data_IF_258823611204
#
_entry.id   IF_258823611204
#
_cell.length_a   1.000
_cell.length_b   1.000
_cell.length_c   1.000
_cell.angle_alpha   90.00
_cell.angle_beta   90.00
_cell.angle_gamma   90.00
#
_symmetry.space_group_name_H-M   'P 1'
#
loop_
_entity.id
_entity.type
_entity.pdbx_description
1 polymer ?
#
# COMPACT_ATOMS: atom_id res chain seq x y z
N UNK A 1 -15.13 1.92 31.26
CA UNK A 1 -15.82 0.93 30.47
C UNK A 1 -16.70 2.91 29.79
N UNK A 2 -15.43 2.36 28.31
CA UNK A 2 -15.37 3.33 27.58
C UNK A 2 -16.68 3.39 26.13
N UNK A 3 -17.46 4.43 26.19
CA UNK A 3 -18.53 4.19 25.04
C UNK A 3 -17.53 3.92 23.59
N UNK A 4 -17.05 3.33 23.15
CA UNK A 4 -16.82 2.41 21.75
C UNK A 4 -18.13 2.90 20.67
N UNK A 5 -17.90 4.34 20.32
CA UNK A 5 -19.17 4.95 19.31
C UNK A 5 -19.11 3.44 18.11
N UNK A 6 -20.01 3.86 17.70
CA UNK A 6 -20.42 3.04 16.58
C UNK A 6 -19.70 2.54 15.49
N UNK A 7 -18.75 3.04 15.05
CA UNK A 7 -17.73 3.46 14.04
C UNK A 7 -16.69 2.23 14.69
N UNK A 8 -16.45 2.22 16.31
CA UNK A 8 -15.29 1.30 16.44
C UNK A 8 -16.05 0.48 17.39
N UNK A 9 -17.54 -0.44 17.28
CA UNK A 9 -18.11 -1.19 17.05
C UNK A 9 -17.66 -2.08 16.09
N UNK A 10 -17.96 -1.42 14.80
CA UNK A 10 -17.80 -2.10 13.76
C UNK A 10 -16.35 -2.54 13.33
N UNK A 11 -15.46 -1.64 13.87
CA UNK A 11 -14.02 -2.18 13.74
C UNK A 11 -13.72 -3.03 14.55
N UNK A 12 -14.22 -3.36 15.78
CA UNK A 12 -14.02 -4.55 17.00
C UNK A 12 -14.52 -5.47 16.07
N UNK A 13 -16.07 -5.73 15.18
CA UNK A 13 -16.35 -6.57 14.71
C UNK A 13 -15.89 -7.47 13.70
N UNK A 14 -14.88 -6.11 13.19
CA UNK A 14 -14.27 -6.99 11.85
C UNK A 14 -12.95 -7.51 12.48
N UNK A 15 -11.91 -6.55 13.44
CA UNK A 15 -11.37 -7.47 13.75
C UNK A 15 -11.25 -9.01 14.86
N UNK A 16 -12.20 -9.05 15.53
CA UNK A 16 -12.21 -10.01 16.30
C UNK A 16 -12.46 -11.39 15.73
N UNK A 17 -11.98 -11.58 14.53
CA UNK A 17 -11.92 -12.36 13.83
C UNK A 17 -10.66 -12.69 14.05
N UNK A 18 -9.83 -13.71 15.02
CA UNK A 18 -8.56 -14.06 14.95
C UNK A 18 -7.61 -14.13 14.29
N UNK A 19 -7.87 -13.99 12.69
CA UNK A 19 -6.92 -14.12 11.59
C UNK A 19 -6.95 -12.70 11.18
N UNK A 20 -6.87 -11.82 11.85
CA UNK A 20 -6.94 -10.55 10.99
C UNK A 20 -6.10 -9.40 12.34
N UNK A 21 -4.71 -8.87 11.74
CA UNK A 21 -3.99 -8.19 12.72
C UNK A 21 -3.09 -9.17 13.22
N UNK A 22 -2.68 -9.76 12.68
CA UNK A 22 -1.44 -10.81 13.24
C UNK A 22 0.10 -10.17 12.82
N UNK A 23 0.85 -9.81 14.11
CA UNK A 23 1.86 -9.38 14.17
C UNK A 23 3.29 -10.19 12.94
N UNK A 24 2.83 -11.49 13.03
CA UNK A 24 3.86 -11.75 11.85
C UNK A 24 3.24 -11.72 10.39
N UNK A 25 2.12 -11.52 10.03
CA UNK A 25 1.68 -11.42 8.92
C UNK A 25 2.01 -9.97 8.25
N UNK A 26 1.87 -9.16 9.51
CA UNK A 26 2.42 -7.50 8.74
C UNK A 26 3.55 -7.58 9.00
N UNK A 27 4.42 -7.88 9.58
CA UNK A 27 6.02 -8.42 9.57
C UNK A 27 6.38 -8.90 8.27
N UNK A 28 5.63 -9.90 7.93
CA UNK A 28 5.55 -10.72 6.36
C UNK A 28 5.68 -9.49 5.14
N UNK A 29 4.23 -8.98 5.22
CA UNK A 29 3.81 -8.46 4.67
C UNK A 29 4.71 -6.83 4.34
N UNK A 30 5.59 -6.29 5.25
CA UNK A 30 6.61 -5.51 5.22
C UNK A 30 7.65 -5.59 4.90
N UNK A 31 8.26 -6.88 4.63
CA UNK A 31 9.75 -7.62 4.06
C UNK A 31 8.94 -7.79 3.01
N UNK A 32 7.98 -8.41 2.38
CA UNK A 32 7.38 -8.65 0.69
C UNK A 32 7.38 -7.26 -0.01
N UNK A 33 7.11 -5.98 0.61
CA UNK A 33 6.52 -5.11 0.38
C UNK A 33 8.22 -4.30 -0.14
N UNK A 34 9.25 -4.59 1.42
CA UNK A 34 10.53 -4.29 1.16
C UNK A 34 11.22 -4.65 -0.08
N UNK A 35 11.41 -6.40 -0.06
CA UNK A 35 11.60 -6.68 -1.29
C UNK A 35 11.08 -6.41 -2.98
N UNK A 36 10.26 -6.23 -3.17
CA UNK A 36 8.99 -5.86 -4.15
C UNK A 36 10.02 -4.26 -4.69
N UNK A 37 9.78 -3.48 -3.37
CA UNK A 37 10.27 -2.21 -3.67
C UNK A 37 11.88 -1.95 -4.13
N UNK A 38 12.60 -2.52 -2.93
CA UNK A 38 14.16 -3.29 -3.87
C UNK A 38 14.12 -3.59 -5.28
N UNK A 39 13.97 -4.67 -5.36
CA UNK A 39 13.51 -5.20 -6.50
C UNK A 39 13.23 -3.92 -8.08
N UNK A 40 12.46 -3.18 -7.58
CA UNK A 40 11.62 -2.27 -8.60
C UNK A 40 12.82 -1.03 -8.82
N UNK A 41 13.76 -0.90 -7.47
CA UNK A 41 14.65 -0.05 -7.76
C UNK A 41 16.02 -0.87 -8.41
N UNK A 42 16.35 -1.98 -8.53
CA UNK A 42 17.08 -2.43 -8.94
C UNK A 42 17.05 -2.27 -10.53
N UNK A 43 15.75 -3.06 -10.79
CA UNK A 43 15.34 -2.75 -11.93
C UNK A 43 15.43 -1.39 -12.61
N UNK A 44 14.73 -0.58 -12.17
CA UNK A 44 15.22 0.81 -12.61
C UNK A 44 16.27 1.59 -13.08
N UNK A 45 17.37 1.02 -11.80
CA UNK A 45 18.66 0.88 -11.90
C UNK A 45 19.15 0.54 -13.22
N UNK A 46 18.85 -0.78 -13.26
CA UNK A 46 19.61 -2.09 -14.22
C UNK A 46 19.10 -1.61 -15.60
N UNK A 47 17.68 -1.28 -16.00
CA UNK A 47 17.45 -1.16 -17.19
C UNK A 47 18.07 -0.03 -17.65
N UNK A 48 18.64 0.79 -16.77
CA UNK A 48 19.39 2.33 -17.54
C UNK A 48 20.99 1.98 -17.74
N UNK A 49 21.28 0.46 -18.12
CA UNK A 49 22.62 0.18 -19.17
C UNK A 49 21.90 -0.68 -20.08
N UNK A 50 21.28 0.00 -21.12
CA UNK A 50 22.03 -0.02 -22.49
C UNK A 50 22.73 0.56 -23.00
N UNK A 51 24.13 0.47 -23.35
CA UNK A 51 25.14 0.91 -24.02
C UNK A 51 24.20 0.85 -25.24
N UNK A 52 23.86 2.64 -25.97
CA UNK A 52 24.15 2.54 -27.34
C UNK A 52 22.91 1.65 -28.27
N UNK A 53 21.59 2.80 -28.39
CA UNK A 53 20.99 2.39 -29.34
C UNK A 53 20.08 4.30 -29.75
N UNK A 54 20.94 4.31 -30.96
CA UNK A 54 20.50 5.01 -31.78
C UNK A 54 19.32 4.98 -32.49
N UNK A 55 17.45 5.28 -31.95
CA UNK A 55 16.45 5.43 -32.65
C UNK A 55 15.48 6.23 -32.41
N UNK A 56 15.58 7.53 -32.98
CA UNK A 56 13.81 8.06 -33.02
C UNK A 56 12.71 7.42 -32.10
N UNK A 57 12.06 7.87 -31.10
CA UNK A 57 10.54 8.23 -31.19
C UNK A 57 10.30 9.08 -30.78
N UNK A 58 10.08 10.50 -31.79
CA UNK A 58 9.26 11.41 -31.28
C UNK A 58 7.67 11.08 -30.66
N UNK A 59 7.19 11.57 -28.96
CA UNK A 59 6.47 11.75 -29.06
C UNK A 59 5.67 11.73 -27.29
N UNK A 60 5.74 12.86 -26.93
CA UNK A 60 5.47 12.70 -25.35
C UNK A 60 6.59 12.37 -24.73
N UNK A 61 7.89 12.80 -24.89
CA UNK A 61 9.28 12.97 -23.52
C UNK A 61 8.82 13.59 -22.44
N UNK A 62 8.13 13.24 -21.60
CA UNK A 62 8.05 13.56 -19.92
C UNK A 62 10.10 13.51 -19.55
N UNK A 63 10.70 14.81 -19.35
CA UNK A 63 12.12 14.75 -19.64
C UNK A 63 12.50 13.43 -18.72
N UNK A 64 13.28 12.40 -19.32
CA UNK A 64 13.46 11.01 -18.61
C UNK A 64 14.64 11.03 -17.16
N UNK A 65 14.84 12.34 -17.49
CA UNK A 65 15.36 12.43 -15.80
C UNK A 65 14.29 13.01 -14.65
N UNK A 66 13.54 13.52 -14.73
CA UNK A 66 12.30 13.75 -13.79
C UNK A 66 11.02 12.43 -13.51
N UNK A 67 11.18 11.63 -14.51
CA UNK A 67 10.16 10.72 -14.51
C UNK A 67 10.70 9.81 -13.41
N UNK A 68 12.42 9.46 -13.44
CA UNK A 68 13.22 8.65 -12.64
C UNK A 68 13.14 9.13 -11.37
N UNK A 69 13.68 10.60 -11.55
CA UNK A 69 13.64 11.29 -9.78
C UNK A 69 12.28 10.86 -9.09
N UNK A 70 11.45 11.30 -9.75
CA UNK A 70 9.90 11.08 -8.92
C UNK A 70 9.52 9.43 -8.46
N UNK A 71 10.10 8.50 -10.05
CA UNK A 71 10.26 7.03 -8.88
C UNK A 71 10.99 7.09 -8.37
N UNK A 72 12.05 7.50 -8.47
CA UNK A 72 13.38 7.36 -6.75
C UNK A 72 12.56 8.04 -5.49
N UNK A 73 12.31 9.04 -5.65
CA UNK A 73 11.34 9.62 -4.32
C UNK A 73 10.03 8.99 -4.20
N UNK A 74 9.48 8.23 -4.98
CA UNK A 74 8.65 7.30 -4.70
C UNK A 74 9.05 5.93 -3.88
N UNK A 75 10.00 5.36 -4.62
CA UNK A 75 10.65 4.18 -3.89
C UNK A 75 11.22 4.32 -2.39
N UNK A 76 12.19 5.52 -2.58
CA UNK A 76 12.32 6.04 -1.32
C UNK A 76 10.91 5.94 -0.10
N UNK A 77 10.42 6.31 -0.29
CA UNK A 77 9.18 7.22 0.55
C UNK A 77 8.82 5.71 0.74
N UNK A 78 8.49 4.39 -0.35
CA UNK A 78 8.20 2.81 0.12
C UNK A 78 8.79 2.45 1.19
N UNK A 79 10.75 2.47 0.89
CA UNK A 79 10.68 1.84 2.02
C UNK A 79 10.72 1.85 3.08
N UNK A 80 10.58 3.55 3.60
CA UNK A 80 10.43 4.32 4.32
C UNK A 80 9.19 3.81 5.44
N UNK A 81 8.17 3.68 4.82
CA UNK A 81 6.75 3.84 5.24
C UNK A 81 6.61 1.92 5.40
N UNK A 82 7.50 0.91 4.74
CA UNK A 82 7.27 -0.65 5.07
C UNK A 82 8.41 -0.62 6.20
N UNK A 83 9.46 0.04 6.20
CA UNK A 83 10.68 -0.21 7.27
C UNK A 83 9.37 0.47 8.83
N UNK A 84 8.90 1.40 8.86
CA UNK A 84 8.25 2.14 9.92
C UNK A 84 6.73 0.99 10.24
N UNK A 85 6.25 0.14 9.06
CA UNK A 85 5.53 -0.68 9.78
C UNK A 85 6.27 -1.43 10.52
N UNK A 86 6.96 -2.50 10.16
CA UNK A 86 8.17 -3.24 10.63
C UNK A 86 8.43 -2.78 11.67
N UNK A 87 8.59 -1.70 12.07
CA UNK A 87 9.53 -0.92 13.42
C UNK A 87 8.01 -0.54 14.29
N UNK A 88 7.05 -0.90 13.93
CA UNK A 88 6.03 0.11 14.71
C UNK A 88 5.16 -1.69 15.28
N UNK A 89 5.21 -2.58 14.18
CA UNK A 89 4.98 -4.28 14.64
C UNK A 89 6.11 -4.92 15.65
N UNK A 90 7.34 -4.43 16.04
CA UNK A 90 8.59 -4.52 16.83
C UNK A 90 8.20 -4.14 18.27
N UNK A 91 7.73 -2.63 17.68
CA UNK A 91 8.41 -1.39 19.13
C UNK A 91 6.55 -1.34 19.13
N UNK A 92 5.83 -1.69 19.22
CA UNK A 92 4.33 -1.81 19.54
C UNK A 92 3.95 -0.70 19.51
N UNK A 93 4.34 0.66 18.60
CA UNK A 93 3.73 2.07 18.99
C UNK A 93 2.78 1.97 17.38
N UNK A 94 1.81 2.20 17.75
CA UNK A 94 1.24 2.02 16.87
C UNK A 94 0.77 3.50 15.80
N UNK A 95 1.65 4.52 16.24
CA UNK A 95 1.80 6.06 15.35
C UNK A 95 2.60 5.29 14.27
N UNK A 96 3.40 4.58 14.46
CA UNK A 96 4.14 4.18 13.15
C UNK A 96 3.45 3.67 11.85
N UNK A 97 2.53 3.31 12.12
CA UNK A 97 1.71 2.33 11.19
C UNK A 97 0.83 3.59 10.16
N UNK A 98 0.84 4.53 10.86
CA UNK A 98 -0.19 5.43 10.62
C UNK A 98 -0.13 6.04 9.14
N UNK A 99 1.07 6.54 8.70
CA UNK A 99 1.50 7.19 7.40
C UNK A 99 1.15 6.04 6.42
N UNK A 100 1.48 4.68 6.43
CA UNK A 100 1.21 3.94 5.61
C UNK A 100 0.10 3.77 5.33
N UNK A 101 -1.06 3.91 6.65
CA UNK A 101 -2.60 3.74 6.13
C UNK A 101 -3.33 4.72 6.10
N UNK A 102 -2.54 6.00 6.11
CA UNK A 102 -3.28 6.96 5.58
C UNK A 102 -3.18 7.23 3.66
N UNK A 103 -1.68 7.21 3.31
CA UNK A 103 -1.22 6.86 2.35
C UNK A 103 -2.37 5.71 1.24
N UNK A 104 -2.00 4.56 1.89
CA UNK A 104 -2.99 2.92 1.37
C UNK A 104 -4.22 3.52 1.37
N UNK A 105 -4.86 4.22 2.28
CA UNK A 105 -6.33 4.85 2.06
C UNK A 105 -6.92 6.01 1.15
N UNK A 106 -5.75 6.69 0.83
CA UNK A 106 -6.08 7.53 -0.15
C UNK A 106 -5.77 6.79 -1.80
N UNK A 107 -4.96 5.62 -1.81
CA UNK A 107 -4.72 4.77 -2.77
C UNK A 107 -6.23 3.86 -3.01
N UNK A 108 -6.64 3.44 -2.25
CA UNK A 108 -7.95 2.68 -2.37
C UNK A 108 -9.12 3.90 -2.98
N UNK A 109 -9.10 4.65 -2.10
CA UNK A 109 -10.43 6.24 -1.95
C UNK A 109 -10.02 6.30 -3.85
N UNK A 110 -8.89 6.41 -4.41
CA UNK A 110 -8.70 6.45 -5.79
C UNK A 110 -9.28 5.88 -7.09
N UNK A 111 -8.65 4.16 -6.43
CA UNK A 111 -8.90 2.60 -6.95
C UNK A 111 -10.53 2.78 -7.17
N UNK A 112 -11.22 2.97 -6.18
CA UNK A 112 -12.71 3.16 -6.19
C UNK A 112 -13.54 4.22 -6.90
N UNK A 113 -12.83 5.17 -7.32
CA UNK A 113 -12.97 6.25 -7.69
C UNK A 113 -12.93 6.08 -8.68
N UNK A 114 -11.58 5.37 -9.58
CA UNK A 114 -11.68 4.68 -10.88
C UNK A 114 -12.31 4.05 -11.43
N UNK A 115 -12.81 2.41 -10.24
CA UNK A 115 -13.99 1.72 -11.13
C UNK A 115 -15.29 2.04 -10.92
N UNK A 116 -15.79 3.29 -10.07
CA UNK A 116 -17.00 3.59 -10.27
C UNK A 116 -17.19 4.26 -11.70
N UNK A 117 -15.91 5.15 -11.89
CA UNK A 117 -16.24 6.35 -12.97
C UNK A 117 -16.12 5.11 -14.63
N UNK A 118 -15.03 4.01 -14.65
CA UNK A 118 -15.60 3.24 -16.02
C UNK A 118 -16.71 2.40 -15.62
N UNK A 119 -17.17 1.53 -14.49
CA UNK A 119 -18.17 1.07 -14.15
C UNK A 119 -19.53 1.84 -14.78
N UNK A 120 -19.78 3.41 -14.84
CA UNK A 120 -20.79 4.41 -15.41
C UNK A 120 -20.67 4.63 -16.64
N UNK A 121 -19.12 4.74 -17.28
CA UNK A 121 -18.86 4.99 -18.52
C UNK A 121 -18.59 4.06 -19.68
N UNK A 122 -18.13 3.05 -19.24
CA UNK A 122 -17.61 1.38 -20.63
C UNK A 122 -18.94 0.13 -19.86
N UNK A 123 -19.72 0.34 -18.49
CA UNK A 123 -20.88 -0.37 -18.93
C UNK A 123 -20.09 -2.14 -18.59
N UNK A 124 -20.22 -2.46 -17.18
CA UNK A 124 -19.63 -3.57 -16.51
C UNK A 124 -18.58 -4.63 -17.18
N UNK A 125 -17.67 -4.08 -17.97
CA UNK A 125 -16.25 -4.97 -18.71
C UNK A 125 -15.20 -4.13 -17.59
N UNK A 126 -15.46 -5.09 -16.33
CA UNK A 126 -14.41 -4.56 -15.52
C UNK A 126 -13.81 -5.91 -15.51
N UNK A 127 -12.50 -5.65 -15.69
CA UNK A 127 -11.61 -7.26 -15.16
C UNK A 127 -11.52 -7.95 -14.08
N UNK A 128 -11.88 -8.61 -13.73
CA UNK A 128 -11.96 -9.58 -12.89
C UNK A 128 -10.33 -9.45 -12.20
N UNK A 129 -9.19 -9.29 -12.90
CA UNK A 129 -8.20 -8.71 -12.20
C UNK A 129 -7.81 -7.46 -11.18
N UNK A 130 -8.86 -6.56 -11.61
CA UNK A 130 -8.66 -5.26 -11.47
C UNK A 130 -9.56 -5.20 -9.95
N UNK A 131 -10.36 -6.32 -10.06
CA UNK A 131 -11.39 -6.40 -8.55
C UNK A 131 -10.62 -7.17 -7.26
N UNK A 132 -9.59 -8.39 -7.55
CA UNK A 132 -8.92 -9.06 -7.56
C UNK A 132 -7.64 -8.16 -6.28
N UNK A 133 -7.11 -7.93 -7.47
CA UNK A 133 -6.15 -6.27 -6.92
C UNK A 133 -6.69 -5.79 -5.74
N UNK A 134 -7.59 -4.33 -5.51
CA UNK A 134 -8.28 -3.96 -5.38
C UNK A 134 -9.12 -4.75 -3.40
N UNK A 135 -9.78 -5.61 -3.97
CA UNK A 135 -9.92 -6.45 -2.82
C UNK A 135 -8.57 -7.23 -1.84
N UNK A 136 -7.66 -7.30 -2.84
CA UNK A 136 -6.23 -7.55 -2.19
C UNK A 136 -5.67 -6.44 -1.07
N UNK A 137 -5.92 -5.12 -2.04
CA UNK A 137 -4.68 -4.37 -1.71
C UNK A 137 -6.45 -3.48 0.15
N UNK A 138 -7.01 -3.80 0.03
CA UNK A 138 -7.75 -3.53 0.94
C UNK A 138 -7.74 -4.67 2.00
N UNK A 139 -7.95 -5.88 2.09
CA UNK A 139 -7.36 -7.06 2.99
C UNK A 139 -6.49 -6.85 3.39
N UNK A 140 -5.14 -6.15 3.00
CA UNK A 140 -3.47 -5.99 3.39
C UNK A 140 -4.11 -4.93 4.25
N UNK A 141 -4.65 -3.78 3.96
CA UNK A 141 -4.94 -2.54 4.85
C UNK A 141 -5.76 -2.70 5.89
N UNK A 142 -6.10 -3.33 6.17
CA UNK A 142 -7.51 -3.83 7.13
C UNK A 142 -6.42 -4.75 7.87
N UNK A 143 -5.16 -5.64 7.43
CA UNK A 143 -4.97 -6.18 8.56
C UNK A 143 -3.67 -5.57 9.32
N UNK A 144 -3.49 -4.36 8.47
CA UNK A 144 -2.65 -3.56 8.96
C UNK A 144 -3.25 -2.65 10.15
N UNK A 145 -4.31 -2.17 9.87
CA UNK A 145 -5.22 -1.19 10.56
C UNK A 145 -6.00 -2.31 11.91
N UNK A 146 -6.07 -3.41 11.63
CA UNK A 146 -6.76 -4.80 12.91
C UNK A 146 -5.10 -4.52 14.18
N UNK A 147 -4.06 -4.74 13.37
CA UNK A 147 -2.93 -4.54 14.58
C UNK A 147 -2.76 -3.16 14.82
N UNK A 148 -2.91 -2.05 14.11
CA UNK A 148 -3.21 -0.55 14.80
C UNK A 148 -4.30 -0.77 15.54
N UNK A 149 -5.35 -1.03 15.80
CA UNK A 149 -6.86 -0.82 16.62
C UNK A 149 -6.50 -1.30 17.88
N UNK A 150 -5.78 -2.83 17.91
CA UNK A 150 -5.52 -3.82 18.87
C UNK A 150 -4.21 -2.68 19.85
N UNK A 151 -3.12 -2.16 18.81
CA UNK A 151 -1.93 -1.65 19.90
C UNK A 151 -2.46 -0.68 20.50
N UNK A 152 -3.52 0.55 19.76
CA UNK A 152 -4.21 1.28 20.40
C UNK A 152 -5.17 1.70 21.31
N UNK A 153 -5.66 0.19 21.51
CA UNK A 153 -6.60 -0.05 22.57
C UNK A 153 -5.73 -0.63 23.54
N UNK A 154 -4.65 -1.30 23.75
CA UNK A 154 -3.54 -2.01 24.61
C UNK A 154 -4.16 -3.08 25.30
N UNK A 155 -4.89 -3.73 24.65
CA UNK A 155 -4.43 -5.04 24.96
C UNK A 155 -3.31 -5.99 24.66
N UNK A 156 -2.37 -5.90 25.84
CA UNK A 156 -1.48 -6.86 25.31
C UNK A 156 -1.91 -8.57 25.76
#
# INVERSE_FOLDING_TARGET
>A
MLQIGRAGQMACSLCDHYVMGSSSYVIVLGLIGTIITALDIVRTVNFKIPRTSSRHRNVREVPINVERDLKLMTSILGIEHYTLIILGAITEYPILHMPWLLMQLCVIVVEVVIVFVRFFLDGLHVKHNEILQALFTVYNWLQVFCLFHRQARGEN
#
